data_IF_705107015599
#
_entry.id   IF_705107015599
#
_cell.length_a   1.000
_cell.length_b   1.000
_cell.length_c   1.000
_cell.angle_alpha   90.00
_cell.angle_beta   90.00
_cell.angle_gamma   90.00
#
_symmetry.space_group_name_H-M   'P 1'
#
loop_
_entity.id
_entity.type
_entity.pdbx_description
1 polymer ?
#
# COMPACT_ATOMS: atom_id res chain seq x y z
N UNK A 1 1.71 37.06 -12.12
CA UNK A 1 0.41 36.52 -12.31
C UNK A 1 0.39 35.09 -11.28
N UNK A 2 0.11 35.33 -9.92
CA UNK A 2 0.31 34.25 -9.26
C UNK A 2 -1.10 33.24 -8.94
N UNK A 3 -0.64 32.31 -9.65
CA UNK A 3 -1.52 30.89 -9.42
C UNK A 3 -1.15 30.78 -8.19
N UNK A 4 -2.35 30.65 -7.80
CA UNK A 4 -2.60 30.32 -6.26
C UNK A 4 -2.48 28.46 -6.11
N UNK A 5 -1.71 28.09 -5.43
CA UNK A 5 -1.18 26.92 -4.90
C UNK A 5 -2.19 26.71 -3.33
N UNK A 6 -3.79 26.57 -3.83
CA UNK A 6 -4.54 25.97 -3.31
C UNK A 6 -4.33 24.61 -2.73
N UNK A 7 -3.43 24.09 -2.34
CA UNK A 7 -2.72 23.00 -1.49
C UNK A 7 -3.78 22.57 -0.67
N UNK A 8 -4.61 22.11 -1.32
CA UNK A 8 -6.02 21.69 -0.30
C UNK A 8 -5.35 20.49 0.72
N UNK A 9 -4.82 20.76 1.31
CA UNK A 9 -4.00 19.84 2.32
C UNK A 9 -5.15 18.64 2.73
N UNK A 10 -4.71 16.97 2.71
CA UNK A 10 -5.98 16.30 2.30
C UNK A 10 -6.02 16.06 3.99
N UNK A 11 -7.40 15.71 4.48
CA UNK A 11 -7.69 15.55 5.83
C UNK A 11 -6.94 13.89 6.18
N UNK A 12 -6.74 13.92 7.51
CA UNK A 12 -5.91 12.49 7.96
C UNK A 12 -7.18 11.91 7.52
N UNK A 13 -8.45 12.25 7.80
CA UNK A 13 -9.11 10.29 6.97
C UNK A 13 -9.25 10.31 5.66
N UNK A 14 -8.82 11.62 4.80
CA UNK A 14 -8.55 10.71 3.23
C UNK A 14 -7.28 11.01 3.03
N UNK A 15 -6.36 10.84 3.60
CA UNK A 15 -4.88 10.22 3.57
C UNK A 15 -4.82 8.77 4.25
N UNK A 16 -5.88 8.52 4.93
CA UNK A 16 -5.68 7.21 5.49
C UNK A 16 -6.49 6.25 4.65
N UNK A 17 -7.38 6.84 4.20
CA UNK A 17 -8.33 6.41 2.97
C UNK A 17 -7.53 6.15 1.78
N UNK A 18 -7.04 6.32 1.41
CA UNK A 18 -5.86 6.51 0.45
C UNK A 18 -4.88 5.56 0.82
N UNK A 19 -3.97 5.34 1.44
CA UNK A 19 -3.09 4.64 2.26
C UNK A 19 -3.66 2.79 2.30
N UNK A 20 -5.03 2.73 3.06
CA UNK A 20 -5.89 1.58 2.71
C UNK A 20 -6.39 1.22 1.61
N UNK A 21 -6.43 1.86 0.79
CA UNK A 21 -6.86 1.57 -0.97
C UNK A 21 -5.41 1.39 -1.17
N UNK A 22 -4.39 2.53 -1.25
CA UNK A 22 -3.12 1.23 -1.86
C UNK A 22 -2.73 -0.16 -1.13
N UNK A 23 -2.88 -0.13 0.20
CA UNK A 23 -2.60 -1.75 0.89
C UNK A 23 -3.62 -2.87 0.35
N UNK A 24 -4.80 -2.41 -0.26
CA UNK A 24 -5.26 -3.28 -0.92
C UNK A 24 -4.92 -3.80 -2.09
N UNK A 25 -4.28 -2.93 -3.19
CA UNK A 25 -3.97 -2.81 -4.32
C UNK A 25 -2.53 -3.54 -3.86
N UNK A 26 -1.89 -3.72 -3.05
CA UNK A 26 -0.70 -4.31 -2.80
C UNK A 26 -1.16 -6.04 -2.25
N UNK A 27 -2.51 -5.98 -1.73
CA UNK A 27 -2.73 -7.29 -1.61
C UNK A 27 -3.03 -8.33 -2.68
N UNK A 28 -3.52 -7.50 -3.82
CA UNK A 28 -4.29 -8.28 -5.00
C UNK A 28 -3.34 -8.03 -5.76
N UNK A 29 -2.03 -7.78 -5.92
CA UNK A 29 -0.65 -8.00 -6.12
C UNK A 29 -0.16 -8.75 -6.34
N UNK A 30 0.08 -8.76 -4.52
CA UNK A 30 0.57 -10.11 -4.24
C UNK A 30 0.05 -11.72 -4.40
N UNK A 31 -1.44 -11.28 -4.27
CA UNK A 31 -2.29 -12.58 -4.35
C UNK A 31 -2.05 -12.75 -5.75
N UNK A 32 -2.22 -12.44 -7.01
CA UNK A 32 -1.63 -12.75 -8.23
C UNK A 32 -0.53 -13.30 -9.11
N UNK A 33 0.86 -13.19 -7.41
CA UNK A 33 1.77 -13.51 -7.98
C UNK A 33 1.79 -14.90 -6.92
N UNK A 34 1.31 -14.79 -5.55
CA UNK A 34 1.42 -16.22 -4.71
C UNK A 34 0.73 -16.90 -4.99
N UNK A 35 -0.61 -17.04 -5.66
CA UNK A 35 -1.35 -17.99 -5.52
C UNK A 35 -2.37 -18.35 -6.97
N UNK A 36 -2.73 -19.77 -7.27
CA UNK A 36 -3.16 -20.23 -8.64
C UNK A 36 -4.79 -19.74 -8.63
N UNK A 37 -4.81 -20.45 -9.61
CA UNK A 37 -6.55 -19.90 -10.29
C UNK A 37 -7.67 -20.46 -9.32
N UNK A 38 -7.19 -21.29 -8.05
CA UNK A 38 -7.89 -21.78 -6.81
C UNK A 38 -7.40 -21.01 -5.95
N UNK A 39 -6.90 -19.97 -5.94
CA UNK A 39 -6.47 -19.42 -4.51
C UNK A 39 -5.38 -19.98 -3.27
N UNK A 40 -4.53 -21.12 -4.29
CA UNK A 40 -3.84 -22.01 -3.17
C UNK A 40 -2.34 -21.24 -3.70
N UNK A 41 -1.51 -21.62 -2.53
CA UNK A 41 -0.05 -21.02 -3.19
C UNK A 41 0.09 -21.87 -4.31
N UNK A 42 1.23 -21.49 -4.83
CA UNK A 42 1.90 -21.95 -5.90
C UNK A 42 2.89 -22.29 -4.73
N UNK A 43 3.32 -24.18 -5.55
CA UNK A 43 4.51 -24.99 -5.15
C UNK A 43 5.90 -24.92 -5.26
N UNK A 44 6.09 -23.58 -6.49
CA UNK A 44 6.79 -23.33 -6.70
C UNK A 44 6.80 -21.32 -7.75
N UNK A 45 7.51 -20.35 -7.16
CA UNK A 45 7.41 -19.08 -7.73
C UNK A 45 8.95 -19.22 -8.43
N UNK A 46 9.07 -19.02 -9.90
CA UNK A 46 9.90 -18.35 -10.15
C UNK A 46 10.69 -17.14 -10.29
N UNK A 47 12.24 -17.33 -10.15
CA UNK A 47 13.06 -16.37 -9.55
C UNK A 47 12.43 -14.60 -9.68
N UNK A 48 11.81 -14.55 -10.95
CA UNK A 48 10.95 -12.93 -11.10
C UNK A 48 9.91 -12.48 -10.19
N UNK A 49 9.15 -13.88 -10.21
CA UNK A 49 7.89 -13.62 -9.30
C UNK A 49 8.47 -13.33 -7.84
N UNK A 50 9.69 -13.94 -7.66
CA UNK A 50 9.76 -14.35 -5.92
C UNK A 50 10.85 -12.57 -5.41
N UNK A 51 11.39 -11.98 -6.69
CA UNK A 51 11.71 -10.69 -6.64
C UNK A 51 10.96 -9.69 -6.85
N UNK A 52 9.53 -10.03 -7.30
CA UNK A 52 8.47 -9.07 -7.15
C UNK A 52 7.16 -9.19 -6.01
N UNK A 53 7.35 -10.49 -5.45
CA UNK A 53 6.81 -10.42 -4.25
C UNK A 53 7.98 -9.91 -3.20
N UNK A 54 9.43 -10.08 -2.88
CA UNK A 54 10.15 -8.98 -2.31
C UNK A 54 9.69 -7.40 -2.13
N UNK A 55 9.71 -7.30 -3.33
CA UNK A 55 9.26 -5.54 -4.18
C UNK A 55 8.47 -5.24 -3.24
N UNK A 56 7.02 -6.18 -3.12
CA UNK A 56 5.50 -5.96 -2.81
C UNK A 56 5.84 -5.80 -1.72
N UNK A 57 6.81 -6.71 -0.50
CA UNK A 57 6.62 -6.64 0.85
C UNK A 57 7.24 -5.33 1.32
N UNK A 58 8.39 -5.02 0.50
CA UNK A 58 9.01 -3.79 1.23
C UNK A 58 7.92 -2.43 0.91
N UNK A 59 7.24 -2.53 0.07
CA UNK A 59 6.28 -1.24 -0.28
C UNK A 59 4.95 -1.82 1.20
N UNK A 60 5.05 -2.86 1.22
CA UNK A 60 3.71 -3.02 2.40
C UNK A 60 4.05 -2.56 2.94
N UNK A 61 5.34 -2.91 3.89
CA UNK A 61 5.86 -2.87 5.41
C UNK A 61 5.94 -0.89 5.21
N UNK A 62 6.53 -0.25 3.85
CA UNK A 62 6.12 1.58 4.52
C UNK A 62 5.08 2.16 3.88
N UNK A 63 3.72 1.13 3.33
CA UNK A 63 2.45 1.70 3.70
C UNK A 63 1.87 1.63 5.09
N UNK A 64 2.39 0.52 5.65
CA UNK A 64 2.08 0.27 7.10
C UNK A 64 2.68 1.25 7.82
N UNK A 65 3.45 1.51 7.35
CA UNK A 65 4.16 2.57 8.31
C UNK A 65 3.73 3.98 8.53
N UNK A 66 3.37 4.36 7.03
CA UNK A 66 2.48 5.56 6.63
C UNK A 66 0.90 5.80 7.64
N UNK A 67 0.54 4.33 7.39
CA UNK A 67 -0.88 4.33 8.02
C UNK A 67 -0.71 4.09 9.36
N UNK A 68 0.38 4.26 10.37
CA UNK A 68 0.51 4.21 12.05
C UNK A 68 0.48 5.88 12.42
N UNK A 69 1.59 6.39 11.24
CA UNK A 69 1.77 7.49 11.46
C UNK A 69 0.91 8.76 11.07
N UNK A 70 -0.05 8.52 10.63
CA UNK A 70 -1.43 8.97 10.34
C UNK A 70 -2.60 9.17 11.45
N UNK A 71 -2.39 7.76 11.97
CA UNK A 71 -3.22 7.90 13.14
C UNK A 71 -2.30 8.32 14.16
N UNK A 72 -1.63 7.71 14.58
CA UNK A 72 -0.76 9.09 15.57
C UNK A 72 -0.72 10.39 15.44
N UNK A 73 -0.61 10.80 14.41
CA UNK A 73 -1.03 12.24 14.20
C UNK A 73 -2.79 12.98 14.46
N UNK A 74 -3.50 11.92 14.45
CA UNK A 74 -4.58 12.06 14.53
C UNK A 74 -5.23 11.84 16.24
N UNK A 75 -4.47 11.30 16.60
CA UNK A 75 -4.88 10.68 18.34
C UNK A 75 -4.16 11.64 19.08
N UNK A 76 -2.92 12.75 18.77
CA UNK A 76 -2.34 13.63 19.53
C UNK A 76 -2.95 15.17 19.33
N UNK A 77 -3.94 15.18 18.55
CA UNK A 77 -4.45 16.56 18.14
C UNK A 77 -6.41 16.58 18.81
#
# INVERSE_FOLDING_TARGET
MSLDANTQKSTTAQQLDELVSLAKRLGECFDSIALDEQGKWHDRLTDVEEDQLKQINAVISRVTRQIREVIEEATQR
#
